data_IF_198894440004
#
_entry.id   IF_198894440004
#
_cell.length_a   1.000
_cell.length_b   1.000
_cell.length_c   1.000
_cell.angle_alpha   90.00
_cell.angle_beta   90.00
_cell.angle_gamma   90.00
#
_symmetry.space_group_name_H-M   'P 1'
#
loop_
_entity.id
_entity.type
_entity.pdbx_description
1 polymer ?
#
# COMPACT_ATOMS: atom_id res chain seq x y z
N UNK A 1 -14.24 -22.47 35.89
CA UNK A 1 -14.88 -21.11 34.88
C UNK A 1 -13.48 -20.25 34.40
N UNK A 2 -13.38 -20.49 33.59
CA UNK A 2 -12.47 -19.27 32.40
C UNK A 2 -12.54 -18.87 31.00
N UNK A 3 -12.77 -18.35 30.94
CA UNK A 3 -13.15 -17.22 29.49
C UNK A 3 -11.91 -16.66 28.90
N UNK A 4 -11.48 -17.81 28.39
CA UNK A 4 -9.97 -16.85 27.77
C UNK A 4 -10.63 -15.92 26.45
N UNK A 5 -10.66 -14.84 26.55
CA UNK A 5 -10.51 -13.98 25.75
C UNK A 5 -9.25 -13.94 24.72
N UNK A 6 -9.04 -14.49 23.41
CA UNK A 6 -8.53 -14.91 22.33
C UNK A 6 -9.37 -13.58 21.77
N UNK A 7 -8.47 -12.51 22.01
CA UNK A 7 -8.57 -11.13 21.09
C UNK A 7 -6.87 -11.29 20.17
N UNK A 8 -8.17 -12.37 18.58
CA UNK A 8 -7.32 -12.21 17.79
C UNK A 8 -7.00 -10.81 16.90
N UNK A 9 -6.36 -10.08 17.45
CA UNK A 9 -5.45 -9.04 16.47
C UNK A 9 -5.29 -9.22 15.09
N UNK A 10 -6.28 -9.62 14.18
CA UNK A 10 -5.32 -9.73 12.97
C UNK A 10 -4.51 -9.19 12.48
N UNK A 11 -3.73 -9.47 11.22
CA UNK A 11 -2.45 -8.77 11.61
C UNK A 11 -2.84 -7.61 9.84
N UNK A 12 -2.15 -6.35 10.54
CA UNK A 12 -2.25 -5.32 9.92
C UNK A 12 -1.75 -5.39 8.48
N UNK A 13 -2.50 -6.05 7.57
CA UNK A 13 -2.18 -6.00 5.73
C UNK A 13 -2.44 -5.10 5.15
N UNK A 14 -1.01 -4.13 5.25
CA UNK A 14 -0.75 -2.81 4.44
C UNK A 14 -0.17 -4.09 3.28
N UNK A 15 -1.04 -4.09 2.33
CA UNK A 15 -0.86 -4.97 1.24
C UNK A 15 -0.34 -3.73 -0.01
N UNK A 16 1.05 -3.75 0.68
CA UNK A 16 1.24 -2.64 -0.24
C UNK A 16 2.69 -3.81 -0.95
N UNK A 17 2.26 -3.67 -2.50
CA UNK A 17 2.80 -4.55 -3.19
C UNK A 17 4.20 -4.66 -3.51
N UNK A 18 4.80 -5.94 -3.49
CA UNK A 18 5.91 -6.26 -3.50
C UNK A 18 6.65 -5.82 -4.66
N UNK A 19 7.89 -4.86 -4.77
CA UNK A 19 8.66 -4.88 -5.56
C UNK A 19 9.31 -6.06 -5.62
N UNK A 20 9.19 -6.91 -5.87
CA UNK A 20 10.21 -8.22 -6.01
C UNK A 20 11.45 -8.03 -7.36
N UNK A 21 12.76 -7.84 -6.97
CA UNK A 21 13.62 -7.53 -7.41
C UNK A 21 13.67 -7.52 -8.74
N UNK A 22 13.20 -6.38 -10.01
CA UNK A 22 14.24 -7.22 -10.98
C UNK A 22 15.70 -6.60 -11.42
N UNK A 23 16.78 -7.65 -11.10
CA UNK A 23 17.48 -7.23 -10.98
C UNK A 23 18.21 -6.84 -12.43
N UNK A 24 18.34 -5.76 -12.66
CA UNK A 24 18.79 -4.80 -14.29
C UNK A 24 20.29 -5.69 -13.79
N UNK A 25 20.10 -6.35 -15.18
CA UNK A 25 21.56 -6.54 -15.68
C UNK A 25 22.06 -5.18 -16.31
N UNK A 26 23.71 -5.15 -15.88
CA UNK A 26 23.75 -3.73 -16.56
C UNK A 26 24.46 -4.39 -18.22
N UNK A 27 23.58 -4.40 -18.99
CA UNK A 27 24.52 -3.77 -20.34
C UNK A 27 24.62 -2.71 -20.98
N UNK A 28 26.05 -2.36 -21.24
CA UNK A 28 26.38 -1.26 -21.00
C UNK A 28 25.96 -0.10 -21.84
N UNK A 29 25.42 1.32 -21.32
CA UNK A 29 25.46 2.27 -22.23
C UNK A 29 26.35 3.25 -22.09
N UNK A 30 27.42 3.03 -23.25
CA UNK A 30 28.19 3.86 -24.13
C UNK A 30 28.16 5.58 -23.37
N UNK A 31 29.78 5.81 -22.69
CA UNK A 31 29.17 7.07 -22.06
C UNK A 31 29.82 8.05 -23.52
N UNK A 32 29.15 8.57 -23.73
CA UNK A 32 29.09 10.31 -24.97
C UNK A 32 29.52 11.17 -24.00
N UNK A 33 30.60 11.84 -23.82
CA UNK A 33 30.90 13.23 -23.30
C UNK A 33 30.19 13.98 -24.71
N UNK A 34 29.60 14.72 -23.98
CA UNK A 34 29.45 15.66 -24.60
C UNK A 34 29.71 17.33 -23.45
N UNK A 35 30.81 17.94 -23.59
CA UNK A 35 31.43 19.20 -23.47
C UNK A 35 30.63 19.98 -24.37
N UNK A 36 29.44 21.15 -24.29
CA UNK A 36 30.10 22.53 -24.16
C UNK A 36 28.81 23.44 -23.58
N UNK A 37 29.65 24.38 -22.56
CA UNK A 37 28.75 25.23 -22.10
C UNK A 37 27.46 25.83 -22.98
N UNK A 38 26.27 26.15 -22.19
CA UNK A 38 25.25 27.40 -22.39
C UNK A 38 25.03 27.38 -20.62
N UNK A 39 25.81 28.86 -20.01
CA UNK A 39 25.74 29.29 -18.65
C UNK A 39 24.51 30.45 -19.67
N UNK A 40 23.14 30.91 -18.88
CA UNK A 40 22.98 31.84 -19.27
C UNK A 40 21.41 31.79 -20.10
N UNK A 41 20.74 30.65 -19.55
CA UNK A 41 19.13 30.99 -20.39
C UNK A 41 18.08 30.39 -19.11
N UNK A 42 17.67 30.94 -18.17
CA UNK A 42 16.57 30.94 -17.25
C UNK A 42 16.38 28.95 -17.11
N UNK A 43 17.16 29.08 -16.02
CA UNK A 43 17.82 27.05 -15.96
C UNK A 43 16.35 26.64 -15.65
N UNK A 44 16.14 25.57 -16.67
CA UNK A 44 14.87 24.74 -17.20
C UNK A 44 14.74 24.31 -16.08
N UNK A 45 13.61 24.39 -15.09
CA UNK A 45 12.85 23.65 -13.93
C UNK A 45 13.60 21.97 -14.33
N UNK A 46 14.06 21.24 -12.98
CA UNK A 46 14.51 20.43 -13.63
C UNK A 46 13.37 18.93 -13.46
N UNK A 47 13.45 18.34 -14.59
CA UNK A 47 12.39 17.49 -15.21
C UNK A 47 11.95 16.68 -13.76
N UNK A 48 13.10 16.18 -13.14
CA UNK A 48 13.05 14.99 -12.54
C UNK A 48 12.33 15.86 -11.05
N UNK A 49 12.71 16.83 -10.90
CA UNK A 49 11.89 17.61 -9.98
C UNK A 49 10.24 17.64 -9.67
N UNK A 50 9.61 17.94 -11.34
CA UNK A 50 8.56 18.00 -11.87
C UNK A 50 8.05 16.68 -11.29
N UNK A 51 8.46 15.27 -11.56
CA UNK A 51 8.31 14.61 -11.20
C UNK A 51 8.08 13.99 -9.93
N UNK A 52 8.69 14.60 -9.57
CA UNK A 52 8.50 14.01 -8.23
C UNK A 52 7.40 14.66 -7.32
N UNK A 53 7.58 16.29 -7.21
CA UNK A 53 6.41 16.72 -6.86
C UNK A 53 4.75 15.94 -6.96
N UNK A 54 4.74 15.54 -8.34
CA UNK A 54 3.49 15.17 -9.07
C UNK A 54 4.00 13.44 -8.06
N UNK A 55 4.43 12.53 -7.45
CA UNK A 55 4.99 11.30 -7.09
C UNK A 55 4.82 11.69 -5.59
N UNK A 56 5.15 12.91 -5.19
CA UNK A 56 4.69 13.23 -3.69
C UNK A 56 3.13 13.83 -3.16
N UNK A 57 3.07 14.21 -3.92
CA UNK A 57 1.54 14.51 -3.78
C UNK A 57 0.43 13.22 -3.73
N UNK A 58 1.29 12.38 -4.78
CA UNK A 58 0.26 11.05 -5.10
C UNK A 58 0.20 10.17 -3.77
N UNK A 59 1.62 10.03 -3.47
CA UNK A 59 2.29 9.16 -2.07
C UNK A 59 1.41 9.78 -0.78
N UNK A 60 1.53 11.57 -0.56
CA UNK A 60 0.58 12.25 -0.01
C UNK A 60 -1.34 11.42 -0.03
N UNK A 61 -1.69 11.55 -0.93
CA UNK A 61 -2.69 11.58 -1.28
C UNK A 61 -3.18 9.62 -0.91
N UNK A 62 -2.48 8.71 -1.26
CA UNK A 62 -2.44 7.54 0.01
C UNK A 62 -2.38 7.39 0.57
N UNK A 63 -1.77 7.92 1.53
CA UNK A 63 -1.80 8.26 3.20
C UNK A 63 -2.81 8.76 3.58
N UNK A 64 -3.57 9.83 2.85
CA UNK A 64 -4.86 10.25 3.54
C UNK A 64 -5.80 9.36 3.18
N UNK A 65 -6.14 8.27 2.34
CA UNK A 65 -7.45 7.31 2.03
C UNK A 65 -6.80 6.69 2.32
N UNK A 66 -5.76 6.28 2.95
CA UNK A 66 -5.65 4.81 3.93
C UNK A 66 -6.04 5.11 5.23
N UNK A 67 -6.12 6.41 5.82
CA UNK A 67 -5.80 6.56 6.76
C UNK A 67 -7.23 6.51 7.05
N UNK A 68 -8.37 7.26 5.99
CA UNK A 68 -9.64 7.29 5.84
C UNK A 68 -10.18 5.51 5.82
N UNK A 69 -9.58 5.23 5.07
CA UNK A 69 -9.91 3.43 4.66
C UNK A 69 -10.56 2.82 5.68
N UNK A 70 -9.14 3.25 6.45
CA UNK A 70 -8.75 2.07 7.81
C UNK A 70 -9.92 2.69 8.92
N UNK A 71 -10.31 3.99 9.04
CA UNK A 71 -11.49 4.35 9.65
C UNK A 71 -12.63 3.92 9.57
N UNK A 72 -13.13 3.73 7.64
CA UNK A 72 -14.23 3.62 8.02
C UNK A 72 -14.60 2.17 8.22
N UNK A 73 -13.55 1.08 7.66
CA UNK A 73 -13.08 -0.36 7.83
C UNK A 73 -13.83 -0.06 9.20
N UNK A 74 -13.11 0.07 10.31
CA UNK A 74 -13.40 0.14 11.69
C UNK A 74 -14.88 0.31 12.17
N UNK A 75 -15.72 1.56 11.31
CA UNK A 75 -17.12 1.98 11.97
C UNK A 75 -17.70 0.57 11.09
N UNK A 76 -17.50 -0.33 9.60
CA UNK A 76 -18.10 -0.92 9.45
C UNK A 76 -18.30 -2.05 10.09
N UNK A 77 -16.59 -2.55 11.06
CA UNK A 77 -16.79 -3.90 11.81
C UNK A 77 -17.64 -3.42 12.87
N UNK A 78 -17.67 -2.32 13.89
CA UNK A 78 -18.00 -2.08 14.73
C UNK A 78 -19.62 -1.90 14.65
N UNK A 79 -20.41 -1.58 13.52
CA UNK A 79 -21.55 -1.21 13.32
C UNK A 79 -22.17 -2.54 12.81
N UNK A 80 -21.81 -3.26 11.90
CA UNK A 80 -22.33 -5.14 11.61
C UNK A 80 -21.54 -5.95 11.70
N UNK A 81 -20.49 -5.65 12.04
CA UNK A 81 -19.26 -7.01 12.08
C UNK A 81 -19.08 -7.50 11.30
N UNK A 82 -17.52 -8.30 10.79
CA UNK A 82 -17.33 -8.65 9.49
C UNK A 82 -18.22 -9.54 9.00
N UNK A 83 -18.98 -9.78 7.94
CA UNK A 83 -19.57 -11.10 7.76
C UNK A 83 -19.18 -12.35 7.87
N UNK A 84 -19.70 -13.63 8.41
CA UNK A 84 -19.83 -14.31 8.97
C UNK A 84 -20.93 -15.46 8.97
N UNK A 85 -21.05 -16.50 9.42
CA UNK A 85 -22.07 -17.48 9.64
C UNK A 85 -21.68 -18.35 11.36
N UNK A 86 -22.73 -18.85 11.59
CA UNK A 86 -22.47 -19.51 13.00
C UNK A 86 -22.97 -21.18 12.52
N UNK A 87 -22.49 -22.06 12.38
CA UNK A 87 -22.72 -23.48 12.24
C UNK A 87 -22.57 -24.16 13.95
N UNK A 88 -23.45 -25.28 13.87
CA UNK A 88 -23.86 -26.27 15.11
C UNK A 88 -23.10 -27.23 14.95
N UNK A 89 -22.07 -27.87 15.06
CA UNK A 89 -21.25 -28.52 14.86
C UNK A 89 -21.97 -29.95 15.59
N UNK A 90 -21.84 -31.43 15.00
CA UNK A 90 -22.53 -32.83 15.45
C UNK A 90 -22.60 -32.86 17.11
N UNK A 91 -20.67 -32.37 17.73
CA UNK A 91 -20.40 -32.47 19.04
C UNK A 91 -21.19 -31.67 19.79
N UNK A 92 -22.25 -30.40 19.50
CA UNK A 92 -22.54 -29.62 19.98
C UNK A 92 -22.23 -28.25 20.16
N UNK A 93 -20.73 -28.09 19.71
CA UNK A 93 -20.08 -27.06 19.22
C UNK A 93 -20.61 -25.85 18.63
N UNK A 94 -20.03 -24.45 18.85
CA UNK A 94 -20.39 -23.57 17.48
C UNK A 94 -19.13 -23.17 17.02
N UNK A 95 -19.14 -22.95 16.18
CA UNK A 95 -18.13 -22.29 15.05
C UNK A 95 -18.61 -21.59 14.31
N UNK A 96 -18.01 -19.65 14.45
CA UNK A 96 -17.93 -18.58 13.41
C UNK A 96 -16.95 -18.98 12.33
N UNK A 97 -17.79 -18.87 11.10
CA UNK A 97 -16.62 -18.53 9.82
C UNK A 97 -16.95 -17.72 8.87
N UNK A 98 -16.20 -17.08 8.34
CA UNK A 98 -15.67 -15.66 7.94
C UNK A 98 -15.31 -15.65 6.34
N UNK A 99 -15.86 -17.40 5.53
CA UNK A 99 -16.00 -17.29 4.39
C UNK A 99 -16.69 -18.37 3.72
N UNK A 100 -17.56 -18.38 2.17
CA UNK A 100 -17.65 -19.51 2.17
C UNK A 100 -17.32 -20.99 1.73
N UNK A 101 -15.55 -20.57 1.81
CA UNK A 101 -15.11 -21.49 1.97
C UNK A 101 -14.79 -22.58 3.17
N UNK A 102 -14.70 -21.55 4.38
CA UNK A 102 -14.55 -21.95 6.02
C UNK A 102 -15.86 -22.90 5.58
N UNK A 103 -16.93 -22.59 5.14
CA UNK A 103 -18.17 -23.22 5.61
C UNK A 103 -18.07 -24.35 4.79
N UNK A 104 -17.52 -24.34 3.39
CA UNK A 104 -17.39 -25.68 2.82
C UNK A 104 -16.53 -27.05 3.01
N UNK A 105 -15.32 -26.11 3.67
CA UNK A 105 -14.13 -27.26 4.66
C UNK A 105 -14.63 -27.86 5.95
N UNK A 106 -15.77 -26.91 6.69
CA UNK A 106 -15.96 -27.51 7.40
C UNK A 106 -17.54 -28.62 7.71
N UNK A 107 -18.31 -28.63 6.66
CA UNK A 107 -19.05 -29.61 6.55
C UNK A 107 -18.78 -30.68 5.55
N UNK A 108 -17.58 -30.87 5.22
CA UNK A 108 -17.06 -31.80 4.57
C UNK A 108 -18.07 -33.19 4.52
N UNK A 109 -18.64 -33.38 3.00
CA UNK A 109 -19.11 -34.54 2.59
C UNK A 109 -20.45 -35.71 3.71
N UNK A 110 -21.42 -35.30 3.60
CA UNK A 110 -22.30 -36.01 3.60
C UNK A 110 -24.08 -35.66 3.10
N UNK A 111 -24.71 -36.11 2.74
CA UNK A 111 -26.24 -35.61 2.63
C UNK A 111 -26.76 -34.93 3.81
N UNK A 112 -26.50 -35.52 5.23
CA UNK A 112 -27.23 -35.27 6.25
C UNK A 112 -26.52 -33.59 6.49
N UNK A 113 -25.21 -32.67 5.86
CA UNK A 113 -24.57 -31.76 6.13
C UNK A 113 -24.85 -30.58 5.08
N UNK A 114 -25.49 -31.26 3.98
CA UNK A 114 -26.17 -29.98 2.91
C UNK A 114 -27.00 -29.39 3.46
N UNK A 115 -28.17 -29.52 4.37
CA UNK A 115 -28.62 -28.66 5.02
C UNK A 115 -28.04 -27.06 5.48
N UNK A 116 -27.76 -27.94 6.37
CA UNK A 116 -26.90 -27.36 7.68
C UNK A 116 -25.92 -26.37 6.50
N UNK A 117 -25.19 -26.81 5.33
CA UNK A 117 -24.41 -25.62 4.54
C UNK A 117 -25.24 -24.86 3.92
N UNK A 118 -26.41 -25.17 3.22
CA UNK A 118 -27.12 -24.34 2.33
C UNK A 118 -27.71 -23.15 3.50
N UNK A 119 -28.05 -23.54 4.48
CA UNK A 119 -27.85 -22.44 5.77
C UNK A 119 -27.60 -21.47 5.71
N UNK A 120 -25.87 -21.99 6.45
CA UNK A 120 -24.86 -21.26 6.66
C UNK A 120 -24.44 -20.11 5.47
N UNK A 121 -24.59 -20.78 4.49
CA UNK A 121 -24.31 -20.16 3.38
C UNK A 121 -25.28 -18.80 3.18
N UNK A 122 -26.65 -19.00 2.76
CA UNK A 122 -27.67 -17.85 3.26
C UNK A 122 -27.35 -17.02 4.53
N UNK A 123 -26.83 -17.51 5.63
CA UNK A 123 -26.88 -16.83 6.80
C UNK A 123 -25.54 -16.00 6.56
N UNK A 124 -24.45 -16.80 5.75
CA UNK A 124 -23.31 -15.35 5.23
C UNK A 124 -24.08 -14.30 4.70
N UNK A 125 -24.72 -14.85 3.83
CA UNK A 125 -24.97 -13.97 2.58
C UNK A 125 -26.10 -13.07 2.82
N UNK A 126 -26.92 -13.22 3.48
CA UNK A 126 -27.33 -12.64 4.63
C UNK A 126 -26.05 -11.23 5.28
N UNK A 127 -25.91 -11.34 5.68
CA UNK A 127 -24.40 -10.98 6.56
C UNK A 127 -23.71 -10.05 5.72
N UNK A 128 -23.44 -10.64 4.71
CA UNK A 128 -22.75 -9.47 3.29
C UNK A 128 -23.31 -8.61 2.64
N UNK A 129 -24.93 -9.14 2.37
CA UNK A 129 -25.69 -8.29 2.07
C UNK A 129 -26.41 -6.97 3.04
N UNK A 130 -25.68 -7.09 4.70
CA UNK A 130 -25.89 -5.53 5.05
C UNK A 130 -24.72 -5.16 4.99
N UNK A 131 -23.67 -5.87 5.27
CA UNK A 131 -22.28 -5.38 5.64
C UNK A 131 -21.94 -4.18 4.03
N UNK A 132 -22.44 -4.90 2.86
CA UNK A 132 -22.30 -4.04 1.60
C UNK A 132 -23.59 -2.63 1.57
N UNK A 133 -24.13 -3.52 1.88
CA UNK A 133 -25.32 -2.07 2.27
C UNK A 133 -25.01 -0.63 3.07
N UNK A 134 -24.03 -1.05 3.87
CA UNK A 134 -23.90 -0.40 5.10
C UNK A 134 -22.44 0.37 4.09
N UNK A 135 -21.41 -0.44 3.63
CA UNK A 135 -20.68 -0.03 2.82
C UNK A 135 -20.80 0.97 1.52
N UNK A 136 -22.30 0.76 1.35
CA UNK A 136 -22.89 1.72 0.25
C UNK A 136 -22.97 3.12 0.92
N UNK A 137 -23.47 3.34 1.88
CA UNK A 137 -23.67 4.41 3.18
C UNK A 137 -22.74 4.99 3.10
N UNK A 138 -21.39 3.99 3.79
CA UNK A 138 -20.55 5.23 4.43
C UNK A 138 -19.25 5.59 3.24
N UNK A 139 -19.52 4.74 1.92
CA UNK A 139 -18.27 4.83 1.13
C UNK A 139 -17.05 3.91 1.73
N UNK A 140 -17.07 3.07 2.26
CA UNK A 140 -16.12 2.51 2.30
C UNK A 140 -14.92 1.61 1.23
N UNK A 141 -16.05 0.82 -0.30
CA UNK A 141 -15.13 0.02 -0.67
C UNK A 141 -14.99 1.27 -2.63
N UNK A 142 -15.60 2.21 -2.36
CA UNK A 142 -15.06 3.64 -3.32
C UNK A 142 -13.60 4.50 -2.27
N UNK A 143 -13.25 4.67 -1.35
CA UNK A 143 -12.01 5.05 -0.27
C UNK A 143 -11.16 3.94 -0.90
N UNK A 144 -11.86 2.53 -0.76
CA UNK A 144 -10.45 1.54 -0.81
C UNK A 144 -10.09 1.49 -2.51
N UNK A 145 -10.85 1.91 -3.10
CA UNK A 145 -10.95 1.46 -4.64
C UNK A 145 -9.52 2.83 -4.74
N UNK A 146 -10.08 4.12 -4.56
CA UNK A 146 -9.46 5.10 -4.29
C UNK A 146 -8.02 5.32 -4.07
N UNK A 147 -8.06 4.29 -2.95
CA UNK A 147 -6.67 4.42 -2.51
C UNK A 147 -5.74 3.20 -3.30
N UNK A 148 -6.10 2.31 -3.80
CA UNK A 148 -5.46 1.50 -5.18
C UNK A 148 -4.81 2.54 -5.83
N UNK A 149 -5.77 3.31 -6.55
CA UNK A 149 -5.61 4.06 -7.61
C UNK A 149 -4.82 4.56 -7.92
N UNK A 150 -4.89 5.40 -6.04
CA UNK A 150 -3.60 6.55 -5.55
C UNK A 150 -1.88 5.79 -5.96
N UNK A 151 -1.73 4.41 -4.85
CA UNK A 151 -0.85 3.26 -5.25
C UNK A 151 -0.68 3.03 -6.45
N UNK A 152 -1.40 2.86 -7.05
CA UNK A 152 -0.83 2.74 -8.60
C UNK A 152 0.04 3.88 -9.14
N UNK A 153 -1.06 4.97 -9.61
CA UNK A 153 0.14 6.39 -9.27
C UNK A 153 1.09 6.51 -8.88
N UNK A 154 1.19 5.71 -7.72
CA UNK A 154 2.91 6.12 -6.64
C UNK A 154 3.81 5.08 -7.37
N UNK A 155 3.15 3.98 -7.84
CA UNK A 155 4.15 3.08 -8.09
C UNK A 155 4.49 3.75 -9.84
N UNK A 156 3.76 4.05 -10.52
CA UNK A 156 4.29 4.66 -11.95
C UNK A 156 4.51 5.76 -11.88
N UNK A 157 4.61 6.86 -11.18
CA UNK A 157 5.28 7.91 -11.01
C UNK A 157 6.48 7.71 -10.39
N UNK A 158 6.97 6.66 -9.21
CA UNK A 158 8.11 6.04 -9.20
C UNK A 158 9.24 5.75 -9.99
N UNK A 159 8.42 4.74 -10.81
CA UNK A 159 9.69 4.35 -12.10
C UNK A 159 9.51 5.55 -13.04
N UNK A 160 8.36 6.59 -13.54
CA UNK A 160 8.71 7.87 -14.16
C UNK A 160 10.18 8.74 -13.86
N UNK A 161 10.07 8.57 -12.41
CA UNK A 161 11.04 9.64 -11.39
C UNK A 161 12.42 8.78 -11.82
N UNK A 162 12.40 7.20 -11.98
CA UNK A 162 13.86 6.91 -12.08
C UNK A 162 14.77 7.09 -13.34
N UNK A 163 13.75 6.93 -14.33
CA UNK A 163 14.25 7.39 -16.06
C UNK A 163 14.22 8.60 -15.99
N UNK A 164 13.30 9.52 -15.70
CA UNK A 164 13.63 10.55 -15.95
C UNK A 164 14.94 11.20 -15.46
N UNK A 165 15.92 12.11 -16.26
CA UNK A 165 17.29 12.59 -15.85
C UNK A 165 17.31 13.75 -14.77
N UNK A 166 18.30 13.36 -14.24
CA UNK A 166 18.53 14.94 -13.12
C UNK A 166 19.16 16.20 -13.60
N UNK A 167 18.45 17.16 -13.70
CA UNK A 167 19.79 18.21 -14.48
C UNK A 167 20.68 18.68 -13.16
N UNK A 168 20.18 18.62 -11.78
CA UNK A 168 20.47 19.44 -10.76
C UNK A 168 20.78 18.37 -9.78
N UNK A 169 21.24 19.42 -8.66
CA UNK A 169 21.36 18.27 -7.33
C UNK A 169 19.86 18.10 -6.36
N UNK A 170 18.97 18.89 -6.89
CA UNK A 170 17.59 18.98 -6.51
C UNK A 170 16.96 17.72 -7.42
N UNK A 171 16.93 17.75 -8.06
CA UNK A 171 16.95 16.34 -9.16
C UNK A 171 17.41 15.01 -8.40
N UNK A 172 18.45 15.19 -8.01
CA UNK A 172 19.09 14.31 -7.41
C UNK A 172 18.61 13.70 -5.97
N UNK A 173 18.21 14.81 -5.06
CA UNK A 173 18.08 14.69 -4.21
C UNK A 173 16.45 14.25 -4.16
N UNK A 174 15.46 14.77 -4.90
CA UNK A 174 14.37 14.40 -5.11
C UNK A 174 14.40 12.86 -5.44
N UNK A 175 14.90 12.14 -5.98
CA UNK A 175 15.20 10.87 -7.03
C UNK A 175 15.26 9.49 -5.52
N UNK A 176 16.33 10.71 -4.69
CA UNK A 176 16.77 9.57 -3.42
C UNK A 176 15.77 9.71 -2.39
N UNK A 177 15.35 11.26 -2.37
CA UNK A 177 13.94 10.57 -1.23
C UNK A 177 12.84 10.14 -1.55
N UNK A 178 12.59 9.99 -2.70
CA UNK A 178 11.42 9.48 -3.16
C UNK A 178 11.51 7.44 -3.08
N UNK A 179 12.51 7.12 -3.38
CA UNK A 179 13.48 6.04 -3.10
C UNK A 179 13.13 5.40 -1.88
N UNK A 180 13.68 6.10 -0.95
CA UNK A 180 14.02 6.65 0.96
C UNK A 180 12.57 5.92 1.29
N UNK A 181 11.87 6.82 1.10
CA UNK A 181 9.89 7.10 1.71
C UNK A 181 9.43 5.96 1.12
N UNK A 182 9.73 4.85 -0.14
CA UNK A 182 9.03 4.14 -0.87
C UNK A 182 9.90 2.73 0.03
N UNK A 183 11.02 2.49 0.59
CA UNK A 183 12.00 1.57 0.56
C UNK A 183 11.95 1.58 1.96
N UNK A 184 12.02 2.61 2.90
CA UNK A 184 11.36 2.70 3.86
C UNK A 184 10.68 2.24 5.02
N UNK A 185 9.79 2.04 4.44
CA UNK A 185 7.88 2.51 4.55
C UNK A 185 7.93 0.39 4.48
N UNK A 186 8.77 -0.19 3.85
CA UNK A 186 8.73 -1.78 3.98
C UNK A 186 10.04 -1.63 5.16
N UNK A 187 10.99 -1.58 5.43
CA UNK A 187 11.90 -1.99 6.38
C UNK A 187 12.14 -0.67 7.26
N UNK A 188 12.77 -0.87 8.90
CA UNK A 188 12.94 -0.30 9.62
C UNK A 188 13.55 0.83 9.61
N UNK A 189 14.31 0.98 8.94
CA UNK A 189 15.17 2.39 8.14
C UNK A 189 16.45 2.58 9.00
N UNK A 190 16.63 1.45 10.27
CA UNK A 190 17.91 1.28 10.91
C UNK A 190 18.69 0.45 10.18
N UNK A 191 18.36 -0.60 9.44
CA UNK A 191 19.13 -1.30 9.12
C UNK A 191 19.81 -0.93 7.52
N UNK A 192 21.15 -1.76 7.32
CA UNK A 192 21.52 -1.64 5.80
C UNK A 192 20.83 -1.95 4.65
N UNK A 193 20.41 -0.54 3.31
CA UNK A 193 22.10 0.42 3.64
C UNK A 193 21.35 1.69 3.94
N UNK A 194 20.36 1.87 4.74
CA UNK A 194 19.36 2.84 4.89
C UNK A 194 20.03 4.20 5.24
N UNK A 195 20.66 3.96 6.42
CA UNK A 195 21.62 5.33 7.09
C UNK A 195 22.76 5.70 6.06
N UNK A 196 23.08 4.92 5.58
CA UNK A 196 23.96 5.67 4.84
C UNK A 196 23.57 6.10 3.50
N UNK A 197 22.07 5.76 2.81
CA UNK A 197 21.73 6.42 1.72
C UNK A 197 21.25 8.18 2.57
N UNK A 198 20.81 8.07 3.35
CA UNK A 198 20.49 9.16 4.13
C UNK A 198 21.42 10.07 3.90
N UNK A 199 22.83 9.70 4.84
CA UNK A 199 24.00 10.55 4.54
C UNK A 199 24.22 10.92 3.88
N UNK A 200 24.29 10.07 2.56
CA UNK A 200 24.45 10.92 1.15
C UNK A 200 23.71 11.81 0.81
N UNK A 201 22.24 11.82 1.12
CA UNK A 201 20.69 12.10 0.81
C UNK A 201 21.31 14.27 1.23
N UNK A 202 21.89 14.15 2.36
CA UNK A 202 21.81 15.42 3.36
C UNK A 202 23.03 15.70 2.55
N UNK A 203 24.00 15.37 2.61
CA UNK A 203 25.39 15.40 1.51
C UNK A 203 25.14 16.45 0.26
N UNK A 204 24.24 15.90 -0.89
CA UNK A 204 23.34 16.04 -1.63
C UNK A 204 22.90 17.71 -1.46
N UNK A 205 22.02 17.77 -0.74
CA UNK A 205 21.11 18.48 -0.07
C UNK A 205 22.16 19.97 0.49
N UNK A 206 22.40 19.56 1.29
CA UNK A 206 23.70 20.43 1.92
C UNK A 206 24.72 21.32 0.96
N UNK A 207 25.46 20.47 -0.52
CA UNK A 207 26.02 20.94 -1.49
C UNK A 207 25.30 21.61 -2.16
N UNK A 208 23.99 21.15 -2.39
CA UNK A 208 22.88 21.97 -3.86
C UNK A 208 22.55 23.44 -3.00
N UNK A 209 22.16 23.59 -1.63
CA UNK A 209 22.39 24.80 -1.29
C UNK A 209 23.18 25.82 -0.91
N UNK A 210 24.38 25.51 -1.44
CA UNK A 210 25.73 26.00 -1.17
C UNK A 210 25.81 26.60 -2.59
N UNK A 211 25.23 26.14 -3.78
CA UNK A 211 25.42 26.69 -5.53
C UNK A 211 23.98 27.38 -6.03
N UNK A 212 23.58 27.49 -5.24
CA UNK A 212 22.28 28.74 -5.49
C UNK A 212 22.92 30.24 -5.15
N UNK A 213 23.35 30.75 -6.07
CA UNK A 213 23.25 32.20 -5.56
C UNK A 213 22.39 32.95 -4.64
N UNK A 214 22.64 33.70 -3.71
CA UNK A 214 21.94 35.05 -2.84
C UNK A 214 21.05 35.80 -3.77
#
# INVERSE_FOLDING_TARGET
>A
MATSNHTTTLPFVTRRRLFAGTAIAVVGLQRNAFARNDLEKGQPEDPAVEVWRKWHAAHQQTERLCRQQQGLERKLAETVGFPCATIRLRDGRSVTLHSLSAIGDVLDLGPEDEATRAKAEGDFADHQARWDAADREIGYSATLRAERDAADRVEDLLEALSKTPAVSLAGVAAKLEAALREGVAYEDGAEFPWPQIRSALDDVIRIGQRLVPK
#
